data_IF_806049790727
#
_entry.id   IF_806049790727
#
_cell.length_a   1.000
_cell.length_b   1.000
_cell.length_c   1.000
_cell.angle_alpha   90.00
_cell.angle_beta   90.00
_cell.angle_gamma   90.00
#
_symmetry.space_group_name_H-M   'P 1'
#
loop_
_entity.id
_entity.type
_entity.pdbx_description
1 polymer ?
#
# COMPACT_ATOMS: atom_id res chain seq x y z
N UNK A 1 16.87 -54.36 -31.45
CA UNK A 1 16.65 -53.51 -30.41
C UNK A 1 17.76 -52.64 -30.18
N UNK A 2 16.62 -51.62 -30.14
CA UNK A 2 17.63 -49.74 -29.87
C UNK A 2 17.64 -49.35 -28.59
N UNK A 3 17.84 -49.33 -27.67
CA UNK A 3 18.17 -49.07 -26.11
C UNK A 3 18.25 -47.34 -26.33
N UNK A 4 17.35 -46.89 -26.52
CA UNK A 4 17.62 -45.13 -25.97
C UNK A 4 17.81 -44.88 -24.94
N UNK A 5 19.14 -44.43 -24.75
CA UNK A 5 19.40 -43.67 -23.08
C UNK A 5 18.73 -42.33 -23.11
N UNK A 6 17.35 -41.81 -22.60
CA UNK A 6 17.15 -40.61 -22.22
C UNK A 6 18.16 -40.24 -21.54
N UNK A 7 18.84 -39.07 -21.83
CA UNK A 7 19.74 -37.93 -20.83
C UNK A 7 18.08 -36.83 -20.20
N UNK A 8 18.06 -37.14 -19.04
CA UNK A 8 17.34 -36.11 -18.38
C UNK A 8 17.73 -34.70 -18.12
N UNK A 9 18.41 -33.86 -18.47
CA UNK A 9 18.78 -33.05 -17.72
C UNK A 9 17.94 -31.88 -17.19
N UNK A 10 18.09 -31.84 -15.57
CA UNK A 10 17.62 -31.21 -14.88
C UNK A 10 18.12 -29.83 -14.77
N UNK A 11 17.19 -28.97 -15.23
CA UNK A 11 17.47 -27.20 -15.05
C UNK A 11 17.66 -27.08 -13.84
N UNK A 12 18.68 -27.02 -12.80
CA UNK A 12 18.76 -26.40 -11.55
C UNK A 12 18.68 -24.59 -11.88
N UNK A 13 17.80 -24.16 -12.03
CA UNK A 13 17.25 -22.54 -11.68
C UNK A 13 17.83 -21.93 -10.37
N UNK A 14 19.04 -21.41 -10.11
CA UNK A 14 19.22 -20.81 -9.03
C UNK A 14 17.79 -19.28 -9.16
N UNK A 15 17.35 -20.01 -7.96
CA UNK A 15 16.47 -18.89 -7.36
C UNK A 15 17.14 -18.09 -6.79
N UNK A 16 18.10 -16.97 -7.17
CA UNK A 16 18.46 -15.88 -6.52
C UNK A 16 17.48 -14.31 -6.31
N UNK A 17 17.57 -15.37 -4.87
CA UNK A 17 16.91 -14.08 -3.70
C UNK A 17 17.32 -12.85 -3.96
N UNK A 18 17.23 -11.56 -4.11
CA UNK A 18 17.74 -10.44 -3.84
C UNK A 18 17.55 -10.18 -2.68
N UNK A 19 18.16 -10.63 -1.69
CA UNK A 19 17.86 -10.08 0.03
C UNK A 19 19.45 -9.59 0.10
N UNK A 20 19.74 -8.58 -0.27
CA UNK A 20 20.92 -8.53 0.11
C UNK A 20 20.92 -6.90 -0.03
N UNK A 21 21.66 -5.80 0.91
CA UNK A 21 21.06 -4.28 0.74
C UNK A 21 20.26 -3.68 0.74
N UNK A 22 19.91 -3.47 2.24
CA UNK A 22 18.59 -2.26 2.18
C UNK A 22 18.82 -1.11 1.48
N UNK A 23 18.08 -1.14 0.22
CA UNK A 23 18.45 0.16 -0.56
C UNK A 23 18.09 1.49 0.12
N UNK A 24 19.56 2.08 0.41
CA UNK A 24 19.61 3.54 1.34
C UNK A 24 18.32 4.17 0.72
N UNK A 25 17.36 5.02 1.01
CA UNK A 25 16.72 6.12 0.19
C UNK A 25 17.29 6.53 -0.59
N UNK A 26 16.78 6.91 -2.10
CA UNK A 26 17.26 7.52 -2.97
C UNK A 26 17.48 9.19 -2.36
N UNK A 27 18.36 10.34 -2.83
CA UNK A 27 18.85 11.16 -2.60
C UNK A 27 18.17 12.07 -3.45
N UNK A 28 16.77 13.06 -3.20
CA UNK A 28 16.01 13.66 -4.42
C UNK A 28 15.90 15.02 -4.03
N UNK A 29 16.60 15.65 -5.01
CA UNK A 29 16.39 17.34 -4.80
C UNK A 29 15.31 17.64 -4.43
N UNK A 30 16.09 18.82 -3.49
CA UNK A 30 14.38 19.35 -2.11
C UNK A 30 13.46 20.12 -3.21
N UNK A 31 13.77 20.30 -4.66
CA UNK A 31 12.63 20.88 -5.49
C UNK A 31 12.45 19.91 -6.44
N UNK A 32 12.50 18.75 -6.39
CA UNK A 32 11.67 18.12 -6.85
C UNK A 32 9.95 18.02 -6.81
N UNK A 33 9.78 17.73 -7.69
CA UNK A 33 8.05 17.34 -7.51
C UNK A 33 7.48 16.23 -6.94
N UNK A 34 6.38 16.36 -6.40
CA UNK A 34 5.52 15.46 -5.60
C UNK A 34 6.15 13.86 -5.69
N UNK A 35 5.40 13.38 -6.93
CA UNK A 35 6.04 12.32 -7.31
C UNK A 35 7.11 11.62 -7.29
N UNK A 36 8.00 12.37 -7.64
CA UNK A 36 9.80 12.15 -7.41
C UNK A 36 10.27 11.82 -6.37
N UNK A 37 9.40 12.83 -5.68
CA UNK A 37 10.00 12.62 -3.74
C UNK A 37 9.06 11.55 -2.93
N UNK A 38 7.56 11.26 -3.54
CA UNK A 38 7.08 9.81 -3.09
C UNK A 38 7.80 9.00 -3.35
N UNK A 39 8.07 8.57 -4.41
CA UNK A 39 8.71 7.26 -5.30
C UNK A 39 9.78 7.31 -4.31
N UNK A 40 10.64 7.92 -4.48
CA UNK A 40 12.00 7.79 -4.05
C UNK A 40 12.02 7.44 -2.29
N UNK A 41 11.06 7.92 -1.51
CA UNK A 41 10.70 7.96 0.10
C UNK A 41 10.08 6.55 0.21
N UNK A 42 8.87 6.35 -0.41
CA UNK A 42 7.89 5.35 0.04
C UNK A 42 8.58 3.91 -0.85
N UNK A 43 8.81 4.03 -2.31
CA UNK A 43 8.90 2.99 -3.02
C UNK A 43 10.61 2.79 -3.20
N UNK A 44 10.97 3.30 -2.77
CA UNK A 44 13.28 3.66 -2.62
C UNK A 44 13.31 3.28 -4.46
N UNK A 45 12.55 3.83 -5.36
CA UNK A 45 12.71 3.97 -6.49
C UNK A 45 13.77 4.99 -7.57
N UNK A 46 14.65 4.64 -7.67
CA UNK A 46 15.05 6.65 -8.99
C UNK A 46 14.70 5.77 -10.51
N UNK A 47 14.44 6.85 -11.30
CA UNK A 47 14.15 6.45 -12.36
C UNK A 47 12.63 6.05 -13.00
N UNK A 48 11.49 5.98 -12.79
CA UNK A 48 10.40 5.35 -13.07
C UNK A 48 9.60 6.42 -14.20
N UNK A 49 9.10 5.56 -14.85
CA UNK A 49 7.76 5.89 -15.90
C UNK A 49 6.41 6.01 -15.60
N UNK A 50 5.70 6.65 -16.56
CA UNK A 50 3.89 6.45 -15.93
C UNK A 50 3.55 5.57 -16.08
N UNK A 51 4.13 4.66 -16.45
CA UNK A 51 2.94 3.17 -16.47
C UNK A 51 3.62 2.50 -15.37
N UNK A 52 5.22 2.36 -15.01
CA UNK A 52 5.21 2.24 -13.53
C UNK A 52 4.60 2.74 -12.43
N UNK A 53 4.49 3.76 -12.65
CA UNK A 53 3.68 4.99 -11.64
C UNK A 53 2.45 4.67 -11.52
N UNK A 54 1.65 4.35 -12.44
CA UNK A 54 0.35 3.34 -12.80
C UNK A 54 -0.15 2.12 -11.67
N UNK A 55 1.24 1.41 -12.27
CA UNK A 55 0.45 -0.26 -12.11
C UNK A 55 1.09 -0.33 -10.68
N UNK A 56 2.19 0.54 -9.94
CA UNK A 56 2.04 0.66 -8.63
C UNK A 56 1.19 0.82 -7.80
N UNK A 57 0.59 1.97 -8.18
CA UNK A 57 -0.42 2.16 -7.22
C UNK A 57 -2.02 1.83 -7.68
N UNK A 58 -2.15 0.80 -8.58
CA UNK A 58 -3.58 0.25 -8.70
C UNK A 58 -2.95 -1.36 -7.96
N UNK A 59 -3.83 -0.54 -6.56
CA UNK A 59 -3.70 -1.68 -5.24
C UNK A 59 -4.11 -2.91 -5.35
N UNK A 60 -5.48 -2.80 -5.98
CA UNK A 60 -6.42 -3.80 -6.50
C UNK A 60 -6.39 -4.68 -7.80
N UNK A 61 -5.42 -4.21 -8.51
CA UNK A 61 -4.54 -4.16 -9.78
C UNK A 61 -6.10 -5.15 -10.68
N UNK A 62 -7.02 -4.14 -11.18
CA UNK A 62 -7.84 -4.14 -11.88
C UNK A 62 -7.61 -3.36 -12.75
N UNK A 63 -6.67 -2.59 -12.83
CA UNK A 63 -6.77 -1.49 -14.01
C UNK A 63 -7.20 -0.15 -14.14
N UNK A 64 -7.76 0.20 -12.79
CA UNK A 64 -8.29 1.80 -12.61
C UNK A 64 -7.73 2.05 -11.36
N UNK A 65 -7.50 3.37 -11.12
CA UNK A 65 -7.26 4.03 -9.66
C UNK A 65 -8.64 5.07 -8.98
N UNK A 66 -8.99 3.95 -8.46
CA UNK A 66 -10.57 4.38 -7.51
C UNK A 66 -10.20 5.82 -6.85
N UNK A 67 -10.94 6.16 -6.06
CA UNK A 67 -11.19 7.39 -5.50
C UNK A 67 -10.23 6.81 -4.05
N UNK A 68 -10.46 5.57 -3.15
CA UNK A 68 -9.51 5.45 -2.15
C UNK A 68 -8.42 5.02 -2.56
N UNK A 69 -8.12 4.83 -4.00
CA UNK A 69 -6.80 4.28 -3.83
C UNK A 69 -5.85 5.66 -4.14
N UNK A 70 -6.27 6.75 -4.85
CA UNK A 70 -5.78 7.88 -4.67
C UNK A 70 -5.77 8.50 -3.47
N UNK A 71 -5.87 8.69 -2.50
CA UNK A 71 -6.33 8.92 -1.20
C UNK A 71 -5.50 8.34 -0.46
N UNK A 72 -4.99 6.61 -0.74
CA UNK A 72 -3.89 5.64 0.08
C UNK A 72 -2.79 6.45 -0.59
N UNK A 73 -2.49 6.65 -1.90
CA UNK A 73 -0.89 7.04 -2.53
C UNK A 73 -1.27 8.19 -2.22
N UNK A 74 -1.86 9.14 -1.29
CA UNK A 74 -1.84 10.12 -0.83
C UNK A 74 -1.99 10.69 0.91
N UNK A 75 -1.06 9.12 1.21
CA UNK A 75 -1.44 8.89 2.99
C UNK A 75 -2.86 9.50 3.56
N UNK A 76 -3.44 9.56 3.18
CA UNK A 76 -4.89 9.99 4.16
C UNK A 76 -5.54 9.36 5.06
N UNK A 77 -4.86 7.84 4.88
CA UNK A 77 -5.58 6.94 6.53
C UNK A 77 -4.24 7.06 6.93
N UNK A 78 -2.95 7.11 6.78
CA UNK A 78 -2.03 6.99 7.31
C UNK A 78 -2.04 7.73 9.13
N UNK A 79 -1.20 7.05 9.84
CA UNK A 79 -1.34 7.26 11.33
C UNK A 79 -0.95 9.05 11.25
N UNK A 80 0.05 9.10 9.79
CA UNK A 80 0.79 10.53 10.12
C UNK A 80 -0.67 11.37 9.94
N UNK A 81 -1.60 10.59 9.34
CA UNK A 81 -2.83 12.22 8.85
C UNK A 81 -4.21 12.18 9.78
N UNK A 82 -3.79 11.26 10.73
CA UNK A 82 -4.97 10.69 11.81
C UNK A 82 -5.86 12.34 12.27
N UNK A 83 -4.86 13.19 12.47
CA UNK A 83 -5.45 14.10 12.43
C UNK A 83 -6.37 15.09 11.36
N UNK A 84 -6.44 14.36 10.03
CA UNK A 84 -7.26 15.38 9.19
C UNK A 84 -8.50 15.10 8.99
N UNK A 85 -9.48 16.03 9.21
CA UNK A 85 -11.01 16.05 9.01
C UNK A 85 -11.20 15.10 7.92
N UNK A 86 -12.24 14.30 7.73
CA UNK A 86 -13.17 13.49 6.38
C UNK A 86 -13.03 14.80 5.59
N UNK A 87 -13.77 16.33 5.84
CA UNK A 87 -13.67 17.06 4.69
C UNK A 87 -12.56 17.51 3.91
N UNK A 88 -11.39 17.37 4.62
CA UNK A 88 -9.77 17.79 3.97
C UNK A 88 -9.52 16.50 3.31
N UNK A 89 -9.82 14.87 3.57
CA UNK A 89 -10.25 14.18 2.76
C UNK A 89 -10.43 13.73 1.67
N UNK A 90 -11.58 14.40 1.89
CA UNK A 90 -12.83 14.78 0.29
C UNK A 90 -11.97 15.80 -0.42
N UNK A 91 -12.13 16.97 0.12
CA UNK A 91 -11.16 17.91 -0.74
C UNK A 91 -9.77 17.51 -1.64
N UNK A 92 -9.13 16.71 -1.11
CA UNK A 92 -7.92 16.27 -1.54
C UNK A 92 -8.48 15.15 -2.59
N UNK A 93 -9.75 14.63 -2.28
CA UNK A 93 -10.25 13.24 -3.50
C UNK A 93 -10.79 14.17 -4.56
N UNK A 94 -11.32 15.11 -4.11
CA UNK A 94 -12.04 16.21 -5.40
C UNK A 94 -11.12 16.45 -6.09
N UNK A 95 -10.10 17.01 -5.84
CA UNK A 95 -8.55 17.82 -6.80
C UNK A 95 -8.11 16.58 -7.19
N UNK A 96 -8.15 15.31 -7.40
CA UNK A 96 -7.28 14.39 -7.97
C UNK A 96 -8.31 14.02 -8.61
N UNK A 97 -9.54 13.66 -8.83
CA UNK A 97 -10.64 13.64 -9.57
C UNK A 97 -10.51 14.37 -10.60
N UNK A 98 -10.87 16.00 -10.16
CA UNK A 98 -10.86 17.06 -10.63
C UNK A 98 -9.54 16.82 -11.81
N UNK A 99 -8.61 16.32 -11.46
CA UNK A 99 -7.28 16.81 -12.68
C UNK A 99 -7.22 15.14 -13.65
N UNK A 100 -7.87 14.54 -12.82
CA UNK A 100 -7.41 13.33 -14.11
C UNK A 100 -8.86 12.57 -14.63
N UNK A 101 -9.79 12.33 -13.57
CA UNK A 101 -11.25 12.17 -13.98
C UNK A 101 -11.70 12.78 -15.33
N UNK A 102 -11.81 12.27 -16.61
CA UNK A 102 -12.07 13.45 -17.88
C UNK A 102 -13.60 12.61 -18.41
N UNK A 103 -13.58 11.74 -18.23
CA UNK A 103 -15.05 10.92 -18.33
C UNK A 103 -16.42 10.97 -17.62
N UNK A 104 -15.88 11.47 -15.97
CA UNK A 104 -16.64 11.84 -15.08
C UNK A 104 -17.00 10.17 -14.19
N UNK A 105 -16.41 8.89 -14.61
CA UNK A 105 -17.19 7.80 -13.61
C UNK A 105 -16.34 7.50 -12.54
N UNK A 106 -16.37 8.58 -11.88
CA UNK A 106 -15.28 8.66 -10.45
C UNK A 106 -13.70 7.57 -10.29
N UNK A 107 -13.42 7.25 -11.64
CA UNK A 107 -12.11 6.54 -11.35
C UNK A 107 -11.50 7.41 -12.27
N UNK A 108 -9.51 7.15 -12.43
CA UNK A 108 -8.93 6.79 -13.33
C UNK A 108 -8.77 5.97 -14.30
N UNK A 109 -8.51 5.53 -14.94
CA UNK A 109 -8.07 4.61 -16.07
C UNK A 109 -6.78 5.23 -16.66
N UNK A 110 -6.10 4.00 -16.90
CA UNK A 110 -4.95 4.10 -17.58
C UNK A 110 -4.29 5.10 -18.70
N UNK A 111 -5.29 5.21 -19.45
CA UNK A 111 -5.29 5.89 -20.59
C UNK A 111 -5.32 7.55 -19.86
N UNK A 112 -6.14 7.96 -19.27
CA UNK A 112 -6.48 9.03 -18.85
C UNK A 112 -5.18 9.65 -17.54
N UNK A 113 -4.55 8.66 -17.10
CA UNK A 113 -3.55 8.98 -16.58
C UNK A 113 -2.28 9.33 -17.52
N UNK A 114 -2.20 8.28 -18.39
CA UNK A 114 -0.96 8.97 -19.42
C UNK A 114 -1.21 9.66 -20.04
N UNK A 115 -2.46 10.29 -20.48
CA UNK A 115 -2.64 11.52 -21.28
C UNK A 115 -2.38 12.81 -20.30
N UNK A 116 -2.57 12.90 -19.21
CA UNK A 116 -2.45 13.84 -18.21
C UNK A 116 -0.97 13.84 -17.79
N UNK A 117 0.40 12.63 -18.15
CA UNK A 117 1.73 12.73 -17.78
C UNK A 117 1.92 13.58 -19.10
N UNK A 118 1.60 12.63 -20.53
CA UNK A 118 1.98 13.51 -22.02
C UNK A 118 1.51 14.88 -22.15
N UNK A 119 0.77 15.51 -21.49
CA UNK A 119 0.50 17.03 -21.22
C UNK A 119 1.64 17.66 -20.56
N UNK A 120 2.37 16.99 -19.91
CA UNK A 120 3.72 18.30 -18.90
C UNK A 120 3.17 17.99 -18.06
N UNK A 121 2.50 17.42 -17.20
CA UNK A 121 1.98 17.77 -15.86
C UNK A 121 2.30 17.16 -14.78
N UNK A 122 2.79 16.75 -13.48
CA UNK A 122 2.66 16.09 -12.77
C UNK A 122 1.27 16.10 -11.61
N UNK A 123 1.22 15.29 -10.60
CA UNK A 123 0.79 15.17 -9.50
C UNK A 123 0.77 16.53 -8.31
N UNK A 124 0.02 17.41 -8.07
CA UNK A 124 0.13 18.31 -6.81
C UNK A 124 0.86 17.55 -5.51
N UNK A 125 1.67 18.71 -4.60
CA UNK A 125 1.73 18.53 -3.76
C UNK A 125 0.49 18.85 -2.95
N UNK A 126 0.09 18.40 -2.11
CA UNK A 126 -1.21 18.91 -1.35
C UNK A 126 -0.70 18.86 0.22
N UNK A 127 0.36 18.99 0.72
CA UNK A 127 1.06 19.13 2.06
C UNK A 127 0.06 17.40 2.77
N UNK A 128 -0.27 16.55 2.10
CA UNK A 128 -0.45 14.91 3.31
C UNK A 128 1.18 14.80 3.82
N UNK A 129 2.01 14.94 2.68
CA UNK A 129 3.19 14.13 3.65
C UNK A 129 3.67 13.26 2.19
N UNK A 130 4.62 12.37 2.55
CA UNK A 130 4.83 11.63 1.29
C UNK A 130 4.57 10.89 0.44
N UNK A 131 3.86 10.27 1.46
CA UNK A 131 2.40 9.20 0.70
C UNK A 131 1.74 8.19 1.87
N UNK A 132 1.82 7.11 0.54
CA UNK A 132 1.82 5.99 0.86
C UNK A 132 1.75 4.55 0.07
N UNK A 133 2.78 3.66 0.34
CA UNK A 133 2.97 2.93 -0.81
C UNK A 133 2.94 1.57 -0.55
N UNK A 134 1.95 0.90 0.46
CA UNK A 134 1.57 -0.67 0.84
C UNK A 134 0.99 -0.92 1.52
N UNK A 135 0.56 -1.67 2.17
CA UNK A 135 -0.58 -2.50 3.19
C UNK A 135 0.41 -1.84 4.77
N UNK A 136 -0.32 -1.67 5.80
CA UNK A 136 -0.12 -1.36 7.11
C UNK A 136 1.24 -2.19 7.76
N UNK A 137 1.42 -3.82 6.76
CA UNK A 137 2.89 -4.29 7.67
C UNK A 137 3.64 -3.91 6.77
N UNK A 138 3.49 -3.69 5.60
CA UNK A 138 4.69 -3.44 4.80
C UNK A 138 5.41 -2.33 5.20
N UNK A 139 4.23 -1.12 5.31
CA UNK A 139 4.56 0.52 6.02
C UNK A 139 5.87 0.30 7.41
N UNK A 140 4.85 -0.90 8.07
CA UNK A 140 5.76 -0.99 9.58
C UNK A 140 6.86 -1.62 9.37
N UNK A 141 7.30 -2.49 8.33
CA UNK A 141 8.43 -3.63 8.48
C UNK A 141 9.38 -2.61 7.90
N UNK A 142 9.59 -2.02 6.56
CA UNK A 142 10.19 -0.77 5.70
C UNK A 142 10.51 0.25 6.50
N UNK A 143 9.54 1.40 6.77
CA UNK A 143 9.61 2.17 7.50
C UNK A 143 10.39 2.35 9.07
N UNK A 144 9.72 1.07 9.33
CA UNK A 144 10.37 0.66 10.73
C UNK A 144 12.01 0.61 10.95
N UNK A 145 11.92 -0.31 9.86
CA UNK A 145 13.37 -0.67 10.05
C UNK A 145 14.51 0.29 9.51
N UNK A 146 14.37 1.40 8.57
CA UNK A 146 14.99 2.07 8.28
C UNK A 146 15.07 3.45 9.27
N UNK A 147 14.09 3.73 10.23
CA UNK A 147 14.04 4.61 10.78
C UNK A 147 15.22 4.16 11.79
N UNK A 148 15.55 2.79 12.80
CA UNK A 148 15.69 2.72 13.71
C UNK A 148 16.82 1.97 13.29
N UNK A 149 17.11 0.90 12.32
CA UNK A 149 17.96 -0.23 12.11
C UNK A 149 19.06 0.23 11.01
N UNK A 150 20.45 0.15 10.91
CA UNK A 150 21.37 0.37 10.54
C UNK A 150 22.46 -0.85 9.99
N UNK A 151 23.53 -0.81 9.35
CA UNK A 151 24.58 -2.12 9.36
C UNK A 151 25.45 -2.08 10.61
N UNK A 152 24.80 -1.45 11.92
CA UNK A 152 25.72 -1.67 13.12
C UNK A 152 24.40 -1.87 14.10
N UNK A 153 23.44 -2.06 13.99
CA UNK A 153 22.22 -2.36 14.87
C UNK A 153 22.75 -4.03 15.05
N UNK A 154 22.76 -3.79 16.55
CA UNK A 154 22.52 -5.03 17.29
C UNK A 154 21.50 -5.98 17.59
N UNK A 155 21.26 -6.78 18.07
CA UNK A 155 20.12 -7.96 18.60
C UNK A 155 19.44 -6.94 19.84
N UNK A 156 20.30 -6.50 20.77
CA UNK A 156 19.61 -5.22 21.74
C UNK A 156 18.42 -4.44 21.60
N UNK A 157 19.14 -3.36 19.96
CA UNK A 157 18.58 -2.70 19.39
C UNK A 157 16.63 -2.88 18.73
N UNK A 158 16.63 -4.55 18.52
CA UNK A 158 15.82 -5.01 17.45
C UNK A 158 14.20 -4.87 17.98
N UNK A 159 14.26 -4.47 19.33
CA UNK A 159 12.76 -3.81 19.83
C UNK A 159 12.49 -2.55 20.08
N UNK A 160 11.39 -2.28 19.31
CA UNK A 160 10.77 -0.40 20.09
C UNK A 160 9.54 -0.79 20.70
N UNK A 161 9.18 0.68 21.14
CA UNK A 161 7.77 0.36 21.78
C UNK A 161 6.81 0.38 20.30
N UNK A 162 6.96 0.75 19.35
CA UNK A 162 6.13 0.94 18.18
C UNK A 162 6.28 -0.55 18.02
N UNK A 163 6.67 -1.52 18.16
CA UNK A 163 7.24 -3.21 17.53
C UNK A 163 5.59 -3.95 18.69
N UNK A 164 5.24 -3.22 19.84
CA UNK A 164 4.95 -3.79 20.62
C UNK A 164 3.19 -3.35 20.25
N UNK A 165 3.04 -1.79 19.84
CA UNK A 165 1.60 -1.05 19.62
C UNK A 165 1.19 -2.06 18.12
N UNK A 166 2.19 -2.15 17.26
CA UNK A 166 2.03 -2.76 16.05
C UNK A 166 1.46 -4.42 16.06
N UNK A 167 2.17 -5.17 17.17
CA UNK A 167 2.05 -6.69 17.46
C UNK A 167 0.75 -7.05 18.14
N UNK A 168 -0.21 -5.75 18.87
CA UNK A 168 -0.99 -5.56 19.81
C UNK A 168 -2.29 -5.49 18.85
N UNK A 169 -2.32 -4.44 18.11
CA UNK A 169 -3.29 -3.81 17.05
C UNK A 169 -3.61 -5.09 16.16
N UNK A 170 -2.35 -6.16 15.87
CA UNK A 170 -2.74 -7.38 15.06
C UNK A 170 -3.67 -8.69 15.81
N UNK A 171 -2.95 -8.66 17.17
CA UNK A 171 -3.85 -9.46 18.28
C UNK A 171 -5.38 -9.31 18.43
N UNK A 172 -5.14 -7.58 18.04
CA UNK A 172 -6.71 -7.22 18.40
C UNK A 172 -7.97 -7.35 17.31
N UNK A 173 -7.27 -7.40 16.28
CA UNK A 173 -7.63 -7.41 14.31
C UNK A 173 -7.92 -9.43 14.41
N UNK A 174 -6.84 -9.63 14.89
CA UNK A 174 -6.88 -11.89 14.69
C UNK A 174 -8.39 -12.00 15.95
N UNK A 175 -8.09 -11.61 17.22
CA UNK A 175 -9.53 -11.49 18.25
C UNK A 175 -10.57 -11.27 17.36
N UNK A 176 -11.22 -9.87 16.71
CA UNK A 176 -12.10 -9.35 16.10
C UNK A 176 -12.21 -10.34 15.20
N UNK A 177 -11.62 -11.13 14.20
CA UNK A 177 -11.99 -12.04 12.83
C UNK A 177 -12.34 -13.07 13.58
N UNK A 178 -11.83 -13.88 14.68
CA UNK A 178 -12.15 -14.74 15.06
C UNK A 178 -13.69 -15.05 15.73
N UNK A 179 -14.20 -13.48 16.11
CA UNK A 179 -15.30 -13.52 16.99
C UNK A 179 -16.24 -13.49 15.66
N UNK A 180 -15.75 -13.06 14.57
CA UNK A 180 -16.95 -12.53 13.20
C UNK A 180 -16.82 -14.00 12.58
N UNK A 181 -15.89 -14.74 12.78
CA UNK A 181 -16.03 -16.27 11.94
C UNK A 181 -16.71 -16.79 12.90
N UNK A 182 -17.07 -17.04 14.37
CA UNK A 182 -17.44 -17.15 15.05
C UNK A 182 -19.17 -17.37 15.12
N UNK A 183 -19.67 -16.31 14.59
CA UNK A 183 -20.48 -15.26 14.97
C UNK A 183 -21.26 -16.01 12.99
N UNK A 184 -20.36 -16.01 12.12
CA UNK A 184 -20.83 -16.34 10.63
C UNK A 184 -21.14 -17.81 10.68
N UNK A 185 -20.56 -19.00 11.80
CA UNK A 185 -21.09 -20.58 12.03
C UNK A 185 -22.18 -20.26 12.07
N UNK A 186 -23.05 -19.84 13.31
CA UNK A 186 -24.16 -19.40 13.72
C UNK A 186 -25.05 -19.15 12.59
N UNK A 187 -26.32 -19.86 12.39
CA UNK A 187 -27.20 -20.11 11.47
C UNK A 187 -28.39 -18.87 12.08
N UNK A 188 -28.38 -18.90 13.21
CA UNK A 188 -29.19 -17.51 13.64
C UNK A 188 -28.19 -16.88 14.37
N UNK A 189 -27.79 -15.49 14.59
CA UNK A 189 -27.35 -14.69 16.09
C UNK A 189 -28.95 -14.13 16.34
N UNK A 190 -29.25 -14.64 17.70
CA UNK A 190 -30.18 -15.21 18.67
C UNK A 190 -30.38 -12.94 19.00
N UNK A 191 -29.13 -12.31 19.12
CA UNK A 191 -28.81 -11.26 19.37
C UNK A 191 -29.91 -10.04 18.83
N UNK A 192 -29.78 -10.72 17.14
CA UNK A 192 -29.94 -9.85 16.00
C UNK A 192 -31.62 -10.54 15.72
N UNK A 193 -32.49 -11.30 16.42
CA UNK A 193 -33.65 -11.18 16.28
C UNK A 193 -34.66 -10.14 16.95
N UNK A 194 -34.98 -10.00 16.00
CA UNK A 194 -36.17 -8.43 16.63
C UNK A 194 -37.61 -8.65 17.82
N UNK A 195 -37.25 -7.87 18.78
CA UNK A 195 -38.34 -8.52 20.05
C UNK A 195 -39.26 -9.72 19.48
N UNK A 196 -39.85 -8.47 18.78
CA UNK A 196 -41.31 -9.46 17.92
C UNK A 196 -41.26 -10.73 17.54
N UNK A 197 -40.10 -11.11 17.75
CA UNK A 197 -39.98 -12.59 16.86
C UNK A 197 -39.33 -13.83 18.01
N UNK A 198 -39.14 -13.21 19.62
CA UNK A 198 -38.34 -13.79 20.21
C UNK A 198 -39.57 -14.40 20.92
N UNK A 199 -39.44 -16.17 21.39
CA UNK A 199 -40.76 -16.53 22.17
C UNK A 199 -40.17 -16.08 23.83
N UNK A 200 -41.53 -15.61 23.98
CA UNK A 200 -41.42 -15.33 25.91
C UNK A 200 -41.71 -16.90 26.28
#
# INVERSE_FOLDING_TARGET
MRTGVLLSVAFATTVVAHGGAHSQKPVVDANADWMTKHMAEEHHVQGWDADSFFTLHDYNSDGWWQAAELMRTYGLFDESNKGMTEKKKDEVRDVLLGLLDKDGDSSVSRQEWMDFIKSGKTLPDLNTGPGHHGDDEYEYEIHHWEKYHDDNTKLEDLTHPEDIEHFKKHDEMEDAQERLEAMQKLSIVEANIPQKFRRQ
#
